data_IF_713057055679
#
_entry.id   IF_713057055679
#
_cell.length_a   1.000
_cell.length_b   1.000
_cell.length_c   1.000
_cell.angle_alpha   90.00
_cell.angle_beta   90.00
_cell.angle_gamma   90.00
#
_symmetry.space_group_name_H-M   'P 1'
#
loop_
_entity.id
_entity.type
_entity.pdbx_description
1 polymer ?
#
# COMPACT_ATOMS: atom_id res chain seq x y z
N UNK A 1 -6.50 21.50 -22.34
CA UNK A 1 -7.19 20.51 -21.68
C UNK A 1 -6.13 19.51 -21.08
N UNK A 2 -6.37 19.59 -19.83
CA UNK A 2 -5.63 19.01 -18.53
C UNK A 2 -5.99 17.39 -19.39
N UNK A 3 -4.49 17.18 -18.65
CA UNK A 3 -4.57 15.19 -19.32
C UNK A 3 -5.51 14.89 -18.05
N UNK A 4 -6.43 13.87 -18.87
CA UNK A 4 -7.01 13.03 -17.94
C UNK A 4 -6.02 12.71 -16.92
N UNK A 5 -6.80 12.19 -15.23
CA UNK A 5 -5.66 11.44 -14.65
C UNK A 5 -5.71 10.43 -14.48
N UNK A 6 -3.71 10.09 -14.69
CA UNK A 6 -3.70 8.77 -15.22
C UNK A 6 -4.24 7.42 -14.14
N UNK A 7 -4.72 7.62 -13.45
CA UNK A 7 -5.42 6.37 -12.46
C UNK A 7 -5.97 4.97 -12.68
N UNK A 8 -5.67 4.81 -13.51
CA UNK A 8 -6.46 3.42 -13.25
C UNK A 8 -5.62 2.52 -12.17
N UNK A 9 -6.59 1.74 -11.45
CA UNK A 9 -5.80 0.67 -10.84
C UNK A 9 -4.65 0.04 -11.34
N UNK A 10 -3.67 0.12 -10.23
CA UNK A 10 -1.94 -0.48 -11.55
C UNK A 10 -2.27 -2.51 -11.06
N UNK A 11 -3.23 -3.14 -9.89
CA UNK A 11 -3.65 -3.75 -10.00
C UNK A 11 -4.12 -4.60 -11.03
N UNK A 12 -3.51 -6.20 -11.25
CA UNK A 12 -4.21 -6.88 -12.15
C UNK A 12 -5.55 -7.40 -12.11
N UNK A 13 -6.67 -7.45 -13.20
CA UNK A 13 -7.85 -7.47 -13.04
C UNK A 13 -8.50 -8.28 -12.04
N UNK A 14 -7.09 -9.81 -11.58
CA UNK A 14 -7.82 -10.92 -10.80
C UNK A 14 -7.59 -9.95 -9.32
N UNK A 15 -6.22 -9.25 -8.78
CA UNK A 15 -5.59 -8.76 -7.91
C UNK A 15 -6.64 -7.87 -7.44
N UNK A 16 -7.77 -6.98 -8.52
CA UNK A 16 -9.08 -5.90 -8.44
C UNK A 16 -9.94 -6.39 -7.96
N UNK A 17 -10.28 -7.43 -8.70
CA UNK A 17 -11.63 -8.61 -8.33
C UNK A 17 -11.74 -9.39 -6.93
N UNK A 18 -10.37 -9.44 -6.69
CA UNK A 18 -10.29 -9.98 -5.04
C UNK A 18 -10.46 -9.15 -3.67
N UNK A 19 -9.50 -7.93 -3.98
CA UNK A 19 -9.82 -6.37 -3.51
C UNK A 19 -11.33 -5.98 -3.23
N UNK A 20 -11.44 -6.00 -4.47
CA UNK A 20 -13.51 -5.57 -4.06
C UNK A 20 -14.20 -6.45 -3.33
N UNK A 21 -13.80 -8.10 -3.99
CA UNK A 21 -14.86 -8.78 -3.08
C UNK A 21 -14.62 -9.09 -1.66
N UNK A 22 -13.26 -8.74 -1.13
CA UNK A 22 -12.46 -8.65 -0.13
C UNK A 22 -13.80 -7.63 0.84
N UNK A 23 -13.77 -6.24 0.28
CA UNK A 23 -14.43 -4.99 0.71
C UNK A 23 -15.65 -5.36 0.62
N UNK A 24 -16.68 -5.97 -0.26
CA UNK A 24 -17.88 -6.05 -0.17
C UNK A 24 -18.09 -6.97 0.25
N UNK A 25 -17.45 -8.36 0.81
CA UNK A 25 -17.82 -8.78 1.75
C UNK A 25 -17.79 -8.50 3.26
N UNK A 26 -17.01 -7.88 3.64
CA UNK A 26 -16.01 -6.95 4.77
C UNK A 26 -16.80 -5.51 5.28
N UNK A 27 -17.35 -5.09 4.33
CA UNK A 27 -17.82 -3.58 4.97
C UNK A 27 -17.13 -2.90 5.18
N UNK A 28 -15.72 -2.50 5.29
CA UNK A 28 -15.08 -1.95 6.46
C UNK A 28 -15.42 -0.66 5.97
N UNK A 29 -15.69 0.17 7.65
CA UNK A 29 -15.73 1.77 7.90
C UNK A 29 -14.45 2.24 7.87
N UNK A 30 -12.96 1.23 8.45
CA UNK A 30 -11.63 1.93 8.74
C UNK A 30 -11.03 1.52 7.53
N UNK A 31 -10.16 2.46 6.66
CA UNK A 31 -9.50 1.69 5.70
C UNK A 31 -7.88 1.99 6.17
N UNK A 32 -7.11 1.20 6.23
CA UNK A 32 -5.53 1.91 6.35
C UNK A 32 -4.86 1.34 4.53
N UNK A 33 -4.21 2.20 4.56
CA UNK A 33 -3.47 1.64 3.17
C UNK A 33 -1.66 2.26 3.38
N UNK A 34 -0.92 1.72 2.95
CA UNK A 34 0.63 2.54 2.44
C UNK A 34 0.48 1.87 0.95
N UNK A 35 0.96 3.43 0.45
CA UNK A 35 1.16 3.72 -0.91
C UNK A 35 -0.14 3.55 -1.87
N UNK A 36 -0.40 4.63 -1.79
CA UNK A 36 -1.60 5.82 -2.47
C UNK A 36 -1.93 5.39 -4.05
N UNK A 37 -2.80 5.64 -4.82
CA UNK A 37 -2.82 5.54 -6.15
C UNK A 37 -4.11 5.63 -6.57
N UNK A 38 -4.22 4.82 -7.93
CA UNK A 38 -5.07 4.57 -8.76
C UNK A 38 -6.44 3.34 -8.00
N UNK A 39 -6.07 2.39 -7.46
CA UNK A 39 -6.57 1.96 -6.22
C UNK A 39 -7.30 2.66 -4.85
N UNK A 40 -6.70 3.76 -4.57
CA UNK A 40 -7.21 4.13 -3.43
C UNK A 40 -8.45 4.85 -3.97
N UNK A 41 -8.25 5.87 -5.29
CA UNK A 41 -9.33 6.34 -5.89
C UNK A 41 -10.62 5.58 -6.03
N UNK A 42 -10.38 4.32 -6.84
CA UNK A 42 -10.99 3.24 -7.37
C UNK A 42 -11.93 2.89 -5.96
N UNK A 43 -11.54 2.43 -5.04
CA UNK A 43 -11.97 2.23 -3.62
C UNK A 43 -12.85 3.34 -3.21
N UNK A 44 -12.27 4.32 -3.20
CA UNK A 44 -13.52 5.39 -2.69
C UNK A 44 -14.40 5.44 -3.19
N UNK A 45 -14.31 5.33 -4.70
CA UNK A 45 -15.60 5.87 -5.66
C UNK A 45 -16.50 4.36 -5.72
N UNK A 46 -15.89 3.24 -5.22
CA UNK A 46 -16.69 1.90 -5.61
C UNK A 46 -17.39 1.92 -4.30
N UNK A 47 -16.67 2.06 -2.66
CA UNK A 47 -17.20 1.53 -1.52
C UNK A 47 -17.72 2.25 -0.49
N UNK A 48 -18.84 3.24 -0.94
CA UNK A 48 -19.42 4.37 0.35
C UNK A 48 -19.52 3.92 1.75
N UNK A 49 -19.09 2.80 1.86
CA UNK A 49 -19.07 2.24 3.47
C UNK A 49 -18.22 3.02 4.15
N UNK A 50 -17.09 2.71 3.25
CA UNK A 50 -16.28 3.55 4.09
C UNK A 50 -16.18 5.10 4.79
N UNK A 51 -16.16 5.11 5.79
CA UNK A 51 -16.50 6.47 6.61
C UNK A 51 -14.63 7.18 6.98
N UNK A 52 -13.82 6.69 6.56
CA UNK A 52 -12.41 6.64 7.08
C UNK A 52 -10.96 5.98 6.18
N UNK A 53 -10.52 6.55 5.66
CA UNK A 53 -9.37 6.18 4.48
C UNK A 53 -8.26 6.60 4.79
N UNK A 54 -7.36 6.04 5.59
CA UNK A 54 -5.95 6.77 6.24
C UNK A 54 -5.01 6.14 4.72
N UNK A 55 -4.33 7.00 4.12
CA UNK A 55 -3.32 6.36 3.08
C UNK A 55 -1.81 7.17 3.53
N UNK A 56 -0.81 6.49 3.69
CA UNK A 56 0.83 7.00 3.72
C UNK A 56 1.36 6.71 2.86
N UNK A 57 1.64 7.98 2.24
CA UNK A 57 2.82 8.20 1.48
C UNK A 57 3.74 8.69 1.75
N UNK A 58 5.05 8.02 0.59
CA UNK A 58 6.53 8.06 0.78
C UNK A 58 7.24 9.43 -0.44
N UNK A 59 6.52 9.31 -1.31
CA UNK A 59 6.79 9.92 -2.56
C UNK A 59 6.13 11.71 -2.60
N UNK A 60 7.02 12.84 -2.21
CA UNK A 60 6.28 13.59 -2.33
C UNK A 60 5.54 14.24 -3.57
N UNK A 61 6.09 13.95 -4.17
CA UNK A 61 5.81 14.62 -6.03
C UNK A 61 4.49 14.23 -6.47
N UNK A 62 4.11 12.50 -5.90
CA UNK A 62 2.93 11.36 -6.56
C UNK A 62 2.62 11.75 -4.97
N UNK A 63 2.53 12.10 -3.88
CA UNK A 63 1.40 12.85 -2.96
C UNK A 63 0.49 13.87 -3.21
N UNK A 64 1.73 14.59 -3.70
CA UNK A 64 1.02 16.29 -4.47
C UNK A 64 0.51 15.84 -5.65
N UNK A 65 0.45 14.93 -6.04
CA UNK A 65 -0.58 14.18 -7.64
C UNK A 65 -1.76 13.70 -7.22
N UNK A 66 -1.66 12.77 -6.14
CA UNK A 66 -3.13 12.32 -5.32
C UNK A 66 -3.54 12.87 -4.66
N UNK A 67 -3.13 14.10 -3.55
CA UNK A 67 -3.69 14.91 -3.03
C UNK A 67 -4.63 16.25 -4.61
N UNK A 68 -3.98 16.73 -5.43
CA UNK A 68 -4.58 17.56 -6.28
C UNK A 68 -5.90 17.07 -6.97
N UNK A 69 -5.99 15.34 -7.02
CA UNK A 69 -7.25 14.65 -8.04
C UNK A 69 -8.28 14.07 -7.09
N UNK A 70 -7.62 13.39 -5.93
CA UNK A 70 -8.53 12.75 -5.39
C UNK A 70 -9.01 13.90 -3.83
N UNK A 71 -9.82 14.37 -3.94
CA UNK A 71 -10.79 14.98 -3.27
C UNK A 71 -11.77 14.71 -2.39
N UNK A 72 -12.15 13.53 -2.36
CA UNK A 72 -12.83 12.85 -1.32
C UNK A 72 -12.46 13.20 -0.24
N UNK A 73 -13.24 13.50 0.96
CA UNK A 73 -13.35 13.89 2.29
C UNK A 73 -13.09 13.04 3.37
N UNK A 74 -13.37 11.90 2.72
CA UNK A 74 -13.05 10.18 3.31
C UNK A 74 -11.18 9.95 3.66
N UNK A 75 -11.12 10.36 2.60
CA UNK A 75 -9.51 10.25 2.58
C UNK A 75 -8.31 11.25 3.08
N UNK A 76 -7.63 10.38 3.93
CA UNK A 76 -6.46 11.51 5.16
C UNK A 76 -5.14 10.71 3.88
N UNK A 77 -5.13 11.81 3.43
CA UNK A 77 -3.49 11.48 2.80
C UNK A 77 -2.05 12.01 3.63
N UNK A 78 -1.57 11.10 4.49
CA UNK A 78 -0.16 11.49 5.03
C UNK A 78 0.89 11.11 4.07
N UNK A 79 2.19 12.12 4.05
CA UNK A 79 3.47 12.72 3.45
C UNK A 79 4.18 12.13 4.42
N UNK A 80 4.94 11.01 4.29
CA UNK A 80 6.16 10.32 5.44
C UNK A 80 7.23 10.10 4.63
N UNK A 81 8.35 10.92 4.26
CA UNK A 81 9.58 10.24 3.56
C UNK A 81 10.09 9.23 4.34
N UNK A 82 11.30 8.52 3.52
CA UNK A 82 11.41 7.66 3.76
C UNK A 82 13.11 7.88 4.54
N UNK A 83 12.78 7.04 5.84
CA UNK A 83 14.39 7.66 7.03
C UNK A 83 15.68 6.93 6.11
N UNK A 84 16.27 8.16 5.01
CA UNK A 84 17.58 8.18 4.55
C UNK A 84 17.41 7.32 3.84
N UNK A 85 16.41 6.44 3.42
CA UNK A 85 16.59 5.99 1.96
C UNK A 85 16.95 6.62 0.68
N UNK A 86 16.43 7.62 0.62
CA UNK A 86 16.90 8.25 -0.35
C UNK A 86 17.96 9.23 -0.44
N UNK A 87 18.93 8.92 0.84
CA UNK A 87 20.10 9.66 0.49
C UNK A 87 21.45 9.05 -0.23
N UNK A 88 20.66 7.66 -0.40
CA UNK A 88 21.19 6.71 -1.41
C UNK A 88 20.48 6.67 -2.90
N UNK A 89 20.04 7.97 -3.18
CA UNK A 89 19.47 8.09 -4.64
C UNK A 89 18.50 9.53 -4.73
N UNK A 90 19.08 10.09 -4.63
CA UNK A 90 18.59 11.32 -5.40
C UNK A 90 18.18 11.52 -6.69
N UNK A 91 18.53 10.13 -7.31
CA UNK A 91 18.23 10.24 -8.66
C UNK A 91 16.41 9.23 -8.59
N UNK A 92 16.27 8.76 -7.50
CA UNK A 92 14.86 8.39 -7.42
C UNK A 92 13.64 9.71 -7.82
N UNK A 93 13.48 10.60 -7.20
CA UNK A 93 12.65 11.44 -7.78
C UNK A 93 12.27 11.76 -9.36
N UNK A 94 11.47 10.92 -9.57
CA UNK A 94 11.23 10.77 -11.01
C UNK A 94 9.75 11.99 -11.17
N UNK A 95 9.92 12.95 -11.78
CA UNK A 95 8.53 13.60 -11.61
C UNK A 95 7.55 12.40 -12.08
N UNK A 96 6.42 12.49 -11.83
CA UNK A 96 5.64 11.30 -12.32
C UNK A 96 5.46 11.49 -13.87
N UNK A 97 5.61 10.92 -14.69
CA UNK A 97 5.65 10.53 -15.97
C UNK A 97 6.95 10.34 -16.83
N UNK A 98 8.01 10.89 -15.69
CA UNK A 98 9.50 10.62 -16.58
C UNK A 98 10.15 9.71 -16.04
N UNK A 99 9.78 8.82 -15.47
CA UNK A 99 10.57 7.26 -14.71
C UNK A 99 10.63 6.70 -15.85
N UNK A 100 11.40 5.90 -16.66
CA UNK A 100 11.52 5.27 -17.94
C UNK A 100 12.06 3.64 -16.69
N UNK A 101 11.56 3.40 -16.33
CA UNK A 101 11.68 1.78 -15.47
C UNK A 101 12.31 1.35 -16.10
N UNK A 102 12.34 0.79 -17.57
CA UNK A 102 13.17 -0.14 -17.81
C UNK A 102 14.54 0.18 -18.05
N UNK A 103 14.91 1.70 -18.37
CA UNK A 103 16.32 2.16 -18.24
C UNK A 103 17.02 2.54 -16.95
N UNK A 104 16.26 2.87 -15.75
CA UNK A 104 16.26 2.30 -14.55
C UNK A 104 16.35 1.25 -13.33
N UNK A 105 15.98 0.60 -13.92
CA UNK A 105 15.63 -1.31 -13.15
C UNK A 105 16.63 -1.65 -12.40
N UNK A 106 17.84 -1.58 -12.63
CA UNK A 106 19.12 -1.73 -11.20
C UNK A 106 18.82 -1.10 -9.80
N UNK A 107 18.77 0.51 -10.27
CA UNK A 107 18.65 1.56 -9.17
C UNK A 107 17.06 0.88 -8.47
N UNK A 108 16.22 0.95 -9.19
CA UNK A 108 14.75 0.35 -8.45
C UNK A 108 15.08 -0.95 -7.64
N UNK A 109 15.04 -1.73 -8.31
CA UNK A 109 15.72 -2.89 -8.23
C UNK A 109 16.58 -2.75 -6.41
N UNK A 110 17.46 -2.21 -6.20
CA UNK A 110 18.42 -2.03 -5.11
C UNK A 110 17.41 -0.64 -4.26
N UNK A 111 16.52 0.55 -4.38
CA UNK A 111 16.08 0.97 -3.89
C UNK A 111 14.97 0.14 -2.96
N UNK A 112 14.07 -0.69 -4.05
CA UNK A 112 13.12 -1.77 -3.58
C UNK A 112 13.72 -2.40 -1.96
N UNK A 113 15.06 -3.00 -2.41
CA UNK A 113 15.83 -4.28 -1.50
C UNK A 113 16.08 -3.65 -0.30
N UNK A 114 16.66 -2.25 -0.68
CA UNK A 114 17.20 -1.50 0.89
C UNK A 114 15.83 -0.88 1.56
N UNK A 115 14.91 -0.83 1.20
CA UNK A 115 13.51 -0.29 1.74
C UNK A 115 13.02 -1.61 2.31
N UNK A 116 13.38 -2.97 2.05
CA UNK A 116 12.85 -3.77 2.62
C UNK A 116 13.46 -4.63 3.52
N UNK A 117 14.39 -4.65 3.12
CA UNK A 117 15.84 -4.89 4.17
C UNK A 117 16.13 -4.65 5.09
N UNK A 118 15.96 -3.16 5.19
CA UNK A 118 16.69 -2.47 6.37
C UNK A 118 15.00 -1.77 6.81
N UNK A 119 14.63 -2.03 8.28
CA UNK A 119 13.62 -1.34 8.54
C UNK A 119 14.08 0.03 8.86
N UNK A 120 15.45 0.43 9.59
CA UNK A 120 15.67 1.42 9.49
C UNK A 120 15.10 3.00 8.59
N UNK A 121 15.25 2.29 7.35
CA UNK A 121 15.01 3.45 6.35
C UNK A 121 13.42 3.33 6.33
N UNK A 122 12.81 2.58 6.90
CA UNK A 122 11.03 2.52 6.56
C UNK A 122 10.58 3.02 7.86
N UNK A 123 10.87 3.27 8.91
CA UNK A 123 10.50 3.09 10.11
C UNK A 123 9.36 4.24 10.78
N UNK A 124 9.87 5.63 10.27
CA UNK A 124 8.60 6.59 10.25
C UNK A 124 7.46 6.34 9.22
N UNK A 125 7.83 5.79 8.04
CA UNK A 125 6.50 6.18 7.04
C UNK A 125 5.66 4.35 7.77
N UNK A 126 6.55 3.08 8.46
CA UNK A 126 5.75 1.77 8.53
C UNK A 126 5.07 2.29 9.64
N UNK A 127 5.65 3.18 10.71
CA UNK A 127 4.93 3.32 12.36
C UNK A 127 4.14 4.34 12.24
N UNK A 128 3.73 5.35 11.16
CA UNK A 128 3.02 6.30 11.03
C UNK A 128 1.70 6.14 11.17
N UNK A 129 1.05 5.00 11.21
CA UNK A 129 -0.43 4.80 11.44
C UNK A 129 -0.95 4.24 12.71
N UNK A 130 0.49 4.04 13.74
CA UNK A 130 -0.11 3.96 15.07
C UNK A 130 -0.28 5.54 15.43
N UNK A 131 0.29 6.64 15.32
CA UNK A 131 0.00 7.55 16.05
C UNK A 131 -1.64 8.14 15.85
N UNK A 132 -2.50 7.34 14.84
CA UNK A 132 -4.20 8.22 14.97
C UNK A 132 -4.92 7.32 16.09
N UNK A 133 -4.58 6.22 16.94
CA UNK A 133 -4.76 5.88 17.53
C UNK A 133 -6.44 5.40 17.33
N UNK A 134 -6.11 4.78 16.01
CA UNK A 134 -7.17 3.94 15.70
C UNK A 134 -7.13 2.50 15.36
N UNK A 135 -8.41 2.04 15.77
CA UNK A 135 -8.02 0.39 14.92
C UNK A 135 -8.84 0.31 13.60
N UNK A 136 -8.48 -0.35 12.38
CA UNK A 136 -8.79 -0.63 11.44
C UNK A 136 -9.68 -1.90 11.26
N UNK A 137 -10.52 -1.67 10.34
CA UNK A 137 -11.48 -3.06 9.46
C UNK A 137 -10.88 -3.66 8.53
N UNK A 138 -9.65 -2.98 7.66
CA UNK A 138 -8.93 -3.45 6.62
C UNK A 138 -7.93 -2.72 6.56
N UNK A 139 -6.76 -3.11 5.84
CA UNK A 139 -5.32 -2.64 5.92
C UNK A 139 -4.55 -3.16 4.48
N UNK A 140 -4.46 -2.64 3.84
CA UNK A 140 -4.05 -2.38 1.96
C UNK A 140 -2.29 -2.45 1.94
N UNK A 141 -1.46 -3.42 2.50
CA UNK A 141 -0.05 -3.12 2.32
C UNK A 141 0.19 -3.27 0.95
N UNK A 142 0.83 -1.99 0.06
CA UNK A 142 1.11 -2.06 -1.42
C UNK A 142 1.85 -0.64 -1.49
N UNK A 143 2.60 -0.20 -0.64
CA UNK A 143 4.04 0.59 -0.05
C UNK A 143 5.07 0.09 -0.37
N UNK A 144 5.98 0.53 0.39
CA UNK A 144 7.96 0.41 0.41
C UNK A 144 7.48 -0.24 1.85
N UNK A 145 8.57 -1.11 2.03
CA UNK A 145 8.53 -1.58 3.34
C UNK A 145 7.49 -2.71 3.98
N UNK A 146 6.92 -3.43 2.94
CA UNK A 146 5.82 -4.18 3.10
C UNK A 146 5.84 -5.33 4.67
N UNK A 147 7.13 -5.83 4.36
CA UNK A 147 7.24 -6.47 5.63
C UNK A 147 7.57 -6.45 6.94
N UNK A 148 7.73 -4.71 6.47
CA UNK A 148 7.66 -4.02 8.11
C UNK A 148 6.09 -3.22 8.28
N UNK A 149 5.58 -3.04 7.30
CA UNK A 149 4.14 -2.48 7.11
C UNK A 149 3.20 -3.83 7.74
N UNK A 150 3.61 -5.49 7.48
CA UNK A 150 2.76 -5.84 8.12
C UNK A 150 2.35 -6.42 9.59
N UNK A 151 3.86 -6.53 10.25
CA UNK A 151 3.08 -6.19 11.64
C UNK A 151 2.49 -5.09 12.08
N UNK A 152 2.84 -4.14 11.88
CA UNK A 152 1.83 -2.79 11.95
C UNK A 152 0.44 -2.85 11.67
N UNK A 153 0.05 -3.94 10.24
CA UNK A 153 -0.70 -3.62 9.96
C UNK A 153 -1.85 -4.84 11.19
N UNK A 154 -1.50 -5.74 11.18
CA UNK A 154 -1.50 -6.61 12.29
C UNK A 154 -2.20 -6.34 13.51
N UNK A 155 -1.28 -5.41 14.30
CA UNK A 155 -1.44 -4.71 15.40
C UNK A 155 -2.70 -3.87 15.68
N UNK A 156 -3.13 -3.04 14.33
CA UNK A 156 -3.83 -2.22 14.15
C UNK A 156 -4.59 -2.36 13.51
N UNK A 157 -5.07 -3.54 12.69
CA UNK A 157 -6.51 -4.15 12.48
C UNK A 157 -7.18 -5.17 13.61
N UNK A 158 -8.19 -4.81 13.61
CA UNK A 158 -9.08 -5.25 14.69
C UNK A 158 -9.33 -6.92 14.09
N UNK A 159 -9.93 -7.84 15.58
CA UNK A 159 -10.50 -8.86 15.64
C UNK A 159 -11.47 -8.83 14.05
N UNK A 160 -11.36 -10.27 13.50
CA UNK A 160 -12.06 -10.07 12.45
C UNK A 160 -11.70 -9.00 11.16
N UNK A 161 -10.74 -8.43 11.55
CA UNK A 161 -10.53 -7.30 10.33
C UNK A 161 -9.60 -8.13 8.90
N UNK A 162 -9.35 -7.64 8.31
CA UNK A 162 -8.35 -8.18 7.13
C UNK A 162 -7.30 -7.47 6.71
N UNK A 163 -6.25 -8.06 6.39
CA UNK A 163 -4.91 -7.36 5.83
C UNK A 163 -5.05 -7.75 3.98
N UNK A 164 -4.88 -7.02 3.33
CA UNK A 164 -3.85 -7.39 1.95
C UNK A 164 -2.82 -7.32 2.00
N UNK A 165 -1.64 -8.30 1.68
CA UNK A 165 -0.50 -8.01 1.11
C UNK A 165 -0.10 -8.28 -0.57
N UNK A 166 0.00 -6.67 -0.66
CA UNK A 166 0.05 -7.07 -2.44
C UNK A 166 1.62 -7.19 -2.95
N UNK A 167 1.82 -7.91 -4.00
CA UNK A 167 3.29 -8.57 -4.38
C UNK A 167 3.20 -9.68 -3.45
N UNK A 168 2.51 -10.70 -3.11
CA UNK A 168 2.70 -11.60 -1.72
C UNK A 168 3.42 -12.51 -2.44
N UNK A 169 3.63 -12.78 -3.60
CA UNK A 169 4.42 -13.81 -4.32
C UNK A 169 5.85 -13.73 -4.11
N UNK A 170 6.46 -12.52 -3.73
CA UNK A 170 7.91 -12.25 -3.36
C UNK A 170 8.71 -12.87 -2.60
N UNK A 171 9.64 -13.43 -3.10
CA UNK A 171 10.23 -14.29 -2.18
C UNK A 171 10.91 -13.60 -0.55
N UNK A 172 11.20 -12.05 -0.80
CA UNK A 172 11.65 -11.33 0.78
C UNK A 172 10.10 -11.48 1.51
N UNK A 173 8.80 -11.76 1.43
CA UNK A 173 7.54 -11.91 2.34
C UNK A 173 7.55 -13.29 2.76
N UNK A 174 8.02 -14.28 2.10
CA UNK A 174 7.65 -15.30 2.60
C UNK A 174 7.60 -15.77 4.01
N UNK A 175 9.07 -15.41 4.46
CA UNK A 175 9.31 -15.08 6.03
C UNK A 175 8.01 -14.99 6.77
N UNK A 176 8.53 -13.61 6.64
CA UNK A 176 7.30 -12.43 7.21
C UNK A 176 5.74 -13.30 7.50
N UNK A 177 4.79 -13.94 5.99
CA UNK A 177 3.95 -14.99 5.82
C UNK A 177 3.60 -15.72 6.81
N UNK A 178 4.66 -16.76 7.39
CA UNK A 178 4.39 -17.64 7.69
C UNK A 178 3.89 -17.26 9.47
N UNK A 179 4.36 -16.19 10.44
CA UNK A 179 3.76 -15.54 11.26
C UNK A 179 2.34 -15.55 11.63
N UNK A 180 1.44 -15.51 10.20
CA UNK A 180 0.12 -15.34 10.14
C UNK A 180 -0.91 -16.62 9.85
N UNK A 181 -1.35 -17.24 10.77
CA UNK A 181 -2.24 -18.34 10.79
C UNK A 181 -3.28 -18.37 9.67
N UNK A 182 -4.42 -17.54 9.51
CA UNK A 182 -5.31 -17.38 8.32
C UNK A 182 -5.10 -16.58 7.33
N UNK A 183 -4.55 -17.23 6.56
CA UNK A 183 -3.54 -16.64 5.27
C UNK A 183 -4.28 -17.16 4.50
N UNK A 184 -4.92 -16.67 3.33
CA UNK A 184 -4.91 -17.03 1.99
C UNK A 184 -4.28 -16.67 1.11
N UNK A 185 -3.50 -17.54 0.44
CA UNK A 185 -2.84 -17.31 -0.99
C UNK A 185 -3.19 -18.07 -2.09
N UNK A 186 -3.22 -16.77 -2.94
CA UNK A 186 -4.12 -17.21 -4.47
C UNK A 186 -2.99 -18.19 -5.00
N UNK A 187 -4.07 -19.28 -5.12
CA UNK A 187 -3.56 -20.94 -5.54
C UNK A 187 -3.25 -20.59 -6.99
N UNK A 188 -2.38 -19.63 -7.55
CA UNK A 188 -2.20 -19.34 -9.55
C UNK A 188 -0.42 -18.55 -9.50
N UNK A 189 0.51 -19.44 -10.02
CA UNK A 189 1.38 -19.17 -10.51
C UNK A 189 1.68 -17.19 -10.75
N UNK A 190 0.61 -16.59 -10.78
CA UNK A 190 0.51 -15.20 -11.33
C UNK A 190 -0.72 -14.35 -10.28
N UNK A 191 -1.39 -15.01 -9.28
CA UNK A 191 -1.77 -13.38 -8.17
C UNK A 191 -1.03 -13.09 -7.36
N UNK A 192 -0.88 -11.85 -7.38
CA UNK A 192 0.04 -10.75 -6.51
C UNK A 192 -0.33 -9.90 -5.22
N UNK A 193 -1.63 -11.07 -4.60
CA UNK A 193 -2.19 -10.11 -3.34
C UNK A 193 -1.68 -11.75 -2.80
N UNK A 194 -2.03 -11.40 -0.79
CA UNK A 194 -2.18 -12.55 0.00
C UNK A 194 -3.14 -11.61 0.94
N UNK A 195 -4.37 -12.57 1.25
CA UNK A 195 -5.02 -12.31 2.16
C UNK A 195 -4.92 -12.66 3.63
N UNK A 196 -5.20 -11.98 4.50
CA UNK A 196 -4.78 -12.27 6.13
C UNK A 196 -6.07 -11.83 7.17
N UNK A 197 -6.59 -12.71 7.22
CA UNK A 197 -7.65 -12.90 8.44
C UNK A 197 -7.05 -12.49 9.84
N UNK A 198 -7.76 -11.71 10.70
CA UNK A 198 -7.32 -11.36 12.20
C UNK A 198 -8.23 -11.84 12.77
N UNK A 199 -8.13 -13.09 13.40
CA UNK A 199 -9.10 -13.96 14.11
C UNK A 199 -9.92 -13.06 15.17
#
# INVERSE_FOLDING_TARGET
>A
MSKPFPFEPAMGPIDLALLETTLETLAPRFVLEWGSGGGTRHVLDQFPCIERYISIEHDDTWFELVKKHITDPRLELYLVQLDGALDHFEATRFPPGVFEKKKHKKMFDEFRRVTEENPEHTKSYVNRPRDFGVSFDFALVDGRGRNFCLPVAWDLVRSGGVIILHDAQRPEYQTALKNYPHRMLPVFSRGQICLIRKP
#
